data_IF_494831166374
#
_entry.id   IF_494831166374
#
_cell.length_a   1.000
_cell.length_b   1.000
_cell.length_c   1.000
_cell.angle_alpha   90.00
_cell.angle_beta   90.00
_cell.angle_gamma   90.00
#
_symmetry.space_group_name_H-M   'P 1'
#
loop_
_entity.id
_entity.type
_entity.pdbx_description
1 polymer ?
#
# COMPACT_ATOMS: atom_id res chain seq x y z
N UNK A 1 -5.41 3.18 -3.19
CA UNK A 1 -6.66 2.83 -3.06
C UNK A 1 -7.67 3.13 -4.40
N UNK A 2 -8.44 2.75 -4.97
CA UNK A 2 -9.31 3.33 -6.01
C UNK A 2 -10.84 3.28 -5.23
N UNK A 3 -11.83 4.01 -5.45
CA UNK A 3 -13.49 4.41 -5.33
C UNK A 3 -14.38 2.84 -5.74
N UNK A 4 -14.74 2.67 -4.69
CA UNK A 4 -15.65 1.33 -4.82
C UNK A 4 -16.86 1.51 -6.74
N UNK A 5 -17.28 2.75 -6.37
CA UNK A 5 -17.82 3.02 -7.68
C UNK A 5 -16.86 2.44 -9.21
N UNK A 6 -15.62 3.07 -9.08
CA UNK A 6 -14.43 3.12 -10.23
C UNK A 6 -14.22 1.50 -10.74
N UNK A 7 -14.33 1.00 -8.83
CA UNK A 7 -13.79 -0.61 -8.98
C UNK A 7 -15.19 -1.88 -9.88
N UNK A 8 -16.34 -0.84 -9.56
CA UNK A 8 -17.50 -2.24 -10.19
C UNK A 8 -17.03 -1.62 -11.33
N UNK A 9 -17.36 -0.60 -11.81
CA UNK A 9 -17.65 -0.23 -12.98
C UNK A 9 -16.36 -0.43 -14.41
N UNK A 10 -15.26 -0.59 -13.57
CA UNK A 10 -14.06 -0.38 -14.12
C UNK A 10 -13.46 -1.48 -14.00
N UNK A 11 -13.63 -2.72 -13.24
CA UNK A 11 -12.46 -3.80 -12.82
C UNK A 11 -11.32 -4.45 -13.75
N UNK A 12 -11.53 -4.19 -14.84
CA UNK A 12 -10.44 -4.20 -15.95
C UNK A 12 -9.17 -3.45 -16.15
N UNK A 13 -9.56 -2.00 -15.40
CA UNK A 13 -8.82 -0.98 -15.38
C UNK A 13 -7.81 -0.86 -14.29
N UNK A 14 -8.99 -1.43 -13.38
CA UNK A 14 -7.75 -1.59 -11.73
C UNK A 14 -6.93 -2.25 -11.76
N UNK A 15 -7.03 -3.74 -12.59
CA UNK A 15 -6.37 -4.83 -12.94
C UNK A 15 -5.39 -4.51 -13.84
N UNK A 16 -5.24 -3.79 -14.70
CA UNK A 16 -4.23 -3.19 -15.48
C UNK A 16 -3.20 -2.15 -14.71
N UNK A 17 -3.52 -1.47 -13.98
CA UNK A 17 -3.14 -0.59 -13.09
C UNK A 17 -1.96 -1.77 -11.95
N UNK A 18 -2.96 -2.66 -11.51
CA UNK A 18 -2.10 -3.55 -10.51
C UNK A 18 -1.52 -4.60 -11.13
N UNK A 19 -1.66 -4.91 -12.24
CA UNK A 19 -0.07 -5.26 -12.89
C UNK A 19 0.84 -4.50 -13.16
N UNK A 20 1.06 -3.18 -13.90
CA UNK A 20 1.85 -2.34 -13.63
C UNK A 20 2.13 -2.10 -12.35
N UNK A 21 2.06 -1.87 -11.21
CA UNK A 21 2.74 -2.09 -9.82
C UNK A 21 3.61 -3.12 -9.67
N UNK A 22 3.00 -4.42 -10.04
CA UNK A 22 3.98 -5.41 -10.13
C UNK A 22 4.92 -5.93 -10.68
N UNK A 23 5.01 -5.17 -11.55
CA UNK A 23 5.72 -5.02 -12.59
C UNK A 23 7.41 -3.85 -12.38
N UNK A 24 6.71 -2.94 -11.80
CA UNK A 24 7.31 -2.16 -11.20
C UNK A 24 8.04 -2.91 -9.95
N UNK A 25 7.63 -3.48 -9.00
CA UNK A 25 7.90 -3.75 -7.90
C UNK A 25 9.01 -5.12 -7.75
N UNK A 26 8.62 -5.61 -8.60
CA UNK A 26 9.70 -7.31 -9.52
C UNK A 26 11.14 -6.27 -10.16
N UNK A 27 11.06 -5.13 -10.75
CA UNK A 27 12.04 -4.10 -11.47
C UNK A 27 12.67 -3.67 -9.92
N UNK A 28 12.22 -3.32 -9.03
CA UNK A 28 12.49 -2.73 -7.95
C UNK A 28 13.82 -3.47 -7.36
N UNK A 29 12.68 -4.97 -7.12
CA UNK A 29 13.36 -5.84 -6.61
C UNK A 29 14.82 -6.29 -6.99
N UNK A 30 14.74 -6.05 -8.48
CA UNK A 30 16.19 -6.69 -9.76
C UNK A 30 16.90 -5.62 -9.88
N UNK A 31 16.42 -4.60 -9.36
CA UNK A 31 17.23 -3.36 -10.13
C UNK A 31 17.66 -2.51 -8.56
N UNK A 32 18.24 -2.40 -7.47
CA UNK A 32 17.85 -1.60 -6.21
C UNK A 32 18.79 -0.31 -6.16
N UNK A 33 20.01 -0.54 -6.99
CA UNK A 33 20.36 0.88 -7.60
C UNK A 33 19.67 1.57 -8.41
N UNK A 34 18.77 1.12 -9.13
CA UNK A 34 18.49 2.06 -10.34
C UNK A 34 16.99 2.33 -9.38
N UNK A 35 16.77 1.99 -8.88
CA UNK A 35 15.36 1.97 -7.79
C UNK A 35 15.80 3.27 -7.02
N UNK A 36 17.12 3.15 -6.68
CA UNK A 36 17.86 4.53 -5.53
C UNK A 36 17.81 5.71 -6.67
N UNK A 37 18.37 5.47 -7.36
CA UNK A 37 18.42 6.55 -8.63
C UNK A 37 17.22 7.30 -9.18
N UNK A 38 16.59 6.44 -9.12
CA UNK A 38 14.94 6.91 -9.76
C UNK A 38 14.25 7.92 -8.20
N UNK A 39 14.04 7.39 -7.02
CA UNK A 39 13.72 7.81 -5.63
C UNK A 39 14.63 9.20 -5.44
N UNK A 40 15.55 8.79 -5.51
CA UNK A 40 17.04 10.27 -5.73
C UNK A 40 15.78 10.98 -6.53
N UNK A 41 16.36 11.11 -7.28
CA UNK A 41 16.17 11.97 -8.25
C UNK A 41 14.89 12.83 -8.21
N UNK A 42 13.11 11.86 -8.85
CA UNK A 42 12.38 12.38 -8.44
C UNK A 42 11.35 12.73 -7.42
N UNK A 43 11.61 12.52 -5.80
CA UNK A 43 11.17 12.87 -4.84
C UNK A 43 12.24 13.95 -4.52
N UNK A 44 13.59 14.07 -5.18
CA UNK A 44 14.72 15.33 -5.12
C UNK A 44 15.60 15.06 -3.40
N UNK A 45 15.63 13.60 -3.04
CA UNK A 45 16.10 13.33 -1.89
C UNK A 45 17.94 13.35 -2.20
N UNK A 46 18.10 13.47 -1.41
CA UNK A 46 19.81 13.19 -1.21
C UNK A 46 20.08 11.68 -1.24
N UNK A 47 21.26 11.37 -1.73
CA UNK A 47 21.75 10.17 -2.04
C UNK A 47 21.05 9.06 -0.08
N UNK A 48 21.74 9.82 0.69
CA UNK A 48 21.65 9.64 1.99
C UNK A 48 20.44 8.92 2.73
N UNK A 49 19.11 10.69 2.46
CA UNK A 49 17.78 9.93 2.70
C UNK A 49 17.34 9.02 1.81
N UNK A 50 17.52 8.83 0.45
CA UNK A 50 16.76 7.84 0.11
C UNK A 50 17.47 6.26 0.52
N UNK A 51 18.81 6.35 0.94
CA UNK A 51 19.20 4.94 1.42
C UNK A 51 18.39 4.82 2.54
N UNK A 52 18.07 5.49 3.18
CA UNK A 52 17.73 5.30 4.28
C UNK A 52 16.15 5.32 4.57
N UNK A 53 15.49 5.72 3.32
CA UNK A 53 14.38 5.60 3.39
C UNK A 53 13.92 3.56 2.21
N UNK A 54 15.06 3.23 1.40
CA UNK A 54 14.96 2.23 1.03
C UNK A 54 15.31 0.90 2.01
N UNK A 55 15.45 1.63 3.23
CA UNK A 55 16.33 0.37 4.60
C UNK A 55 14.89 0.06 5.02
N UNK A 56 13.68 0.69 4.94
CA UNK A 56 12.44 0.74 5.90
C UNK A 56 11.39 0.10 4.87
N UNK A 57 11.79 0.39 3.45
CA UNK A 57 10.56 0.35 2.31
C UNK A 57 10.52 -1.56 2.02
N UNK A 58 9.41 -2.06 2.29
CA UNK A 58 9.07 -3.52 2.49
C UNK A 58 8.46 -3.64 1.09
N UNK A 59 9.75 -4.41 0.02
CA UNK A 59 8.75 -4.53 -1.64
C UNK A 59 8.95 -6.10 -1.43
N UNK A 60 8.81 -7.28 -0.28
CA UNK A 60 8.81 -8.61 -0.38
C UNK A 60 7.34 -9.09 -0.87
N UNK A 61 5.88 -8.54 -0.48
CA UNK A 61 4.62 -8.60 -0.70
C UNK A 61 4.13 -7.54 -1.36
N UNK A 62 2.86 -7.56 -2.47
CA UNK A 62 2.41 -6.39 -2.34
C UNK A 62 1.02 -6.51 -1.96
N UNK A 63 0.67 -7.61 -1.40
CA UNK A 63 -0.57 -7.87 -0.47
C UNK A 63 -0.69 -7.47 0.56
N UNK A 64 -1.99 -6.76 1.17
CA UNK A 64 -2.38 -6.73 2.28
C UNK A 64 -2.48 -7.35 3.16
N UNK A 65 -1.31 -7.98 3.99
CA UNK A 65 -1.74 -9.14 4.85
C UNK A 65 -1.93 -8.78 6.34
N UNK A 66 -2.46 -9.95 7.27
CA UNK A 66 -2.86 -9.84 8.45
C UNK A 66 -1.69 -8.48 9.62
N UNK A 67 -0.88 -8.15 8.84
CA UNK A 67 0.45 -7.43 9.31
C UNK A 67 -0.53 -5.98 9.15
N UNK A 68 -0.39 -5.51 8.04
CA UNK A 68 -0.86 -4.50 7.42
C UNK A 68 -2.46 -3.91 7.91
N UNK A 69 -3.47 -5.21 8.02
CA UNK A 69 -4.33 -4.77 8.78
C UNK A 69 -4.49 -4.55 10.16
N UNK A 70 -3.97 -5.06 10.97
CA UNK A 70 -3.66 -4.92 12.22
C UNK A 70 -2.65 -3.28 12.65
N UNK A 71 -1.84 -3.37 11.44
CA UNK A 71 -1.28 -1.72 11.84
C UNK A 71 -2.59 -0.58 11.40
N UNK A 72 -3.34 -0.94 10.43
CA UNK A 72 -4.70 0.03 9.98
C UNK A 72 -5.59 0.11 11.04
N UNK A 73 -5.95 -0.99 11.66
CA UNK A 73 -6.71 -1.15 12.86
C UNK A 73 -6.16 -0.13 13.72
N UNK A 74 -5.14 -0.87 14.42
CA UNK A 74 -4.00 -0.22 15.37
C UNK A 74 -3.73 1.75 15.28
N UNK A 75 -3.33 2.08 13.99
CA UNK A 75 -3.45 3.35 13.65
C UNK A 75 -4.85 4.58 14.28
N UNK A 76 -6.28 3.67 13.77
CA UNK A 76 -7.53 4.02 13.69
C UNK A 76 -7.83 3.97 15.12
N UNK A 77 -7.38 3.09 15.63
CA UNK A 77 -7.67 2.81 17.34
C UNK A 77 -6.72 4.03 18.24
N UNK A 78 -5.67 4.32 17.68
CA UNK A 78 -4.95 5.68 18.13
C UNK A 78 -5.15 6.91 17.88
N UNK A 79 -6.13 6.66 16.81
CA UNK A 79 -6.56 8.38 16.50
C UNK A 79 -7.76 8.40 17.13
N UNK A 80 -8.54 7.44 17.13
CA UNK A 80 -9.69 7.93 18.35
C UNK A 80 -9.45 7.80 19.46
N UNK A 81 -8.57 6.97 20.45
CA UNK A 81 -8.15 7.44 21.59
C UNK A 81 -7.67 9.18 21.43
N UNK A 82 -7.44 9.98 20.91
CA UNK A 82 -7.01 11.22 21.07
C UNK A 82 -8.48 12.36 20.26
N UNK A 83 -9.24 11.55 20.34
CA UNK A 83 -10.34 12.01 19.40
C UNK A 83 -10.45 12.98 18.04
N UNK A 84 -9.75 12.19 17.32
CA UNK A 84 -9.19 12.47 16.06
C UNK A 84 -10.91 12.07 15.50
N UNK A 85 -10.72 10.64 15.59
CA UNK A 85 -12.05 9.61 15.17
C UNK A 85 -12.59 9.43 16.48
N UNK A 86 -14.08 9.94 15.93
CA UNK A 86 -15.20 9.66 17.08
C UNK A 86 -15.17 8.61 17.76
N UNK A 87 -15.59 8.45 19.20
CA UNK A 87 -15.45 7.57 19.99
C UNK A 87 -16.75 6.39 19.95
N UNK A 88 -17.96 6.72 18.71
CA UNK A 88 -18.85 5.79 18.87
C UNK A 88 -18.95 5.15 17.22
N UNK A 89 -17.38 5.23 16.52
CA UNK A 89 -16.97 4.80 15.28
C UNK A 89 -16.60 3.17 15.74
N UNK A 90 -17.06 1.96 15.44
CA UNK A 90 -16.36 1.04 15.19
C UNK A 90 -15.24 1.19 14.40
N UNK A 91 -14.25 1.01 14.99
CA UNK A 91 -13.11 1.41 13.81
C UNK A 91 -12.36 -0.29 13.58
N UNK A 92 -12.43 -1.17 14.43
CA UNK A 92 -12.33 -2.58 13.91
C UNK A 92 -13.12 -2.61 12.69
N UNK A 93 -14.01 -2.62 12.56
CA UNK A 93 -15.18 -3.08 11.45
C UNK A 93 -14.86 -2.03 10.55
N UNK A 94 -14.67 -0.55 10.39
CA UNK A 94 -14.04 0.27 9.31
C UNK A 94 -12.89 -0.13 8.77
N UNK A 95 -12.11 -0.21 9.58
CA UNK A 95 -10.51 -0.92 9.06
C UNK A 95 -10.76 -1.92 8.26
N UNK A 96 -11.43 -2.83 8.39
CA UNK A 96 -11.60 -4.11 8.02
C UNK A 96 -12.43 -4.54 6.65
N UNK A 97 -13.12 -3.34 6.18
CA UNK A 97 -13.76 -3.05 5.18
C UNK A 97 -13.27 -2.21 4.04
N UNK A 98 -11.94 -1.64 4.78
CA UNK A 98 -10.90 -0.70 3.24
C UNK A 98 -10.26 -1.60 2.91
N UNK A 99 -10.56 -3.07 3.53
CA UNK A 99 -9.30 -3.69 2.55
C UNK A 99 -10.11 -4.95 1.45
N UNK A 100 -10.12 -4.96 0.33
CA UNK A 100 -11.07 -5.90 -0.49
C UNK A 100 -9.14 -6.50 -1.55
N UNK A 101 -9.60 -7.87 -1.19
CA UNK A 101 -8.58 -8.45 -1.73
C UNK A 101 -8.91 -9.23 -2.87
N UNK A 102 -10.27 -8.77 -3.82
CA UNK A 102 -10.45 -9.82 -4.76
C UNK A 102 -9.49 -9.60 -5.93
N UNK A 103 -9.35 -8.13 -6.14
CA UNK A 103 -8.34 -8.08 -7.04
C UNK A 103 -6.78 -8.35 -7.31
N UNK A 104 -5.74 -8.85 -6.15
CA UNK A 104 -5.15 -9.22 -5.76
C UNK A 104 -5.29 -10.70 -5.52
N UNK A 105 -5.95 -11.13 -4.98
CA UNK A 105 -6.78 -12.84 -5.30
C UNK A 105 -6.27 -13.22 -6.82
N UNK A 106 -7.14 -12.47 -7.65
CA UNK A 106 -7.08 -12.81 -9.17
C UNK A 106 -5.80 -12.91 -9.78
N UNK A 107 -4.95 -11.90 -9.53
CA UNK A 107 -3.45 -11.99 -10.12
C UNK A 107 -2.83 -12.64 -9.52
N UNK A 108 -3.12 -13.51 -8.07
CA UNK A 108 -2.05 -14.29 -7.73
C UNK A 108 -1.34 -13.73 -6.54
N UNK A 109 -1.59 -12.54 -6.45
CA UNK A 109 -0.67 -11.44 -5.48
C UNK A 109 -1.31 -12.46 -3.78
N UNK A 110 0.29 -12.80 -3.40
CA UNK A 110 -0.28 -13.22 -1.99
C UNK A 110 0.52 -12.59 -0.88
#
# INVERSE_FOLDING_TARGET
>A
NTREDFAADHPELVVKVLQAYEKARAFAIANPSELKRIITEQAKLTDQVAARQLERTALSTAAIGERQKKTIEGAGIALQQVGVVPADVNVPAAAAALVDSTFTAKLGIK
#
